data_IF_770605440122
#
_entry.id   IF_770605440122
#
_cell.length_a   1.000
_cell.length_b   1.000
_cell.length_c   1.000
_cell.angle_alpha   90.00
_cell.angle_beta   90.00
_cell.angle_gamma   90.00
#
_symmetry.space_group_name_H-M   'P 1'
#
loop_
_entity.id
_entity.type
_entity.pdbx_description
1 polymer ?
#
# COMPACT_ATOMS: atom_id res chain seq x y z
N UNK A 1 -61.67 -21.90 6.49
CA UNK A 1 -61.18 -20.74 6.67
C UNK A 1 -60.24 -20.92 7.01
N UNK A 2 -59.06 -20.75 5.96
CA UNK A 2 -57.69 -21.10 6.89
C UNK A 2 -57.05 -19.47 7.44
N UNK A 3 -56.66 -19.52 8.26
CA UNK A 3 -56.31 -18.63 9.11
C UNK A 3 -54.48 -17.60 8.55
N UNK A 4 -54.74 -16.70 7.98
CA UNK A 4 -53.92 -16.27 7.34
C UNK A 4 -52.85 -16.02 8.22
N UNK A 5 -52.27 -16.79 8.45
CA UNK A 5 -50.66 -16.64 9.44
C UNK A 5 -50.16 -15.11 8.89
N UNK A 6 -49.94 -14.14 10.46
CA UNK A 6 -49.97 -12.83 10.24
C UNK A 6 -48.16 -12.61 10.07
N UNK A 7 -47.66 -12.40 8.72
CA UNK A 7 -46.61 -12.38 8.58
C UNK A 7 -45.41 -10.85 8.90
N UNK A 8 -46.16 -9.91 9.33
CA UNK A 8 -45.72 -8.77 10.17
C UNK A 8 -46.01 -9.51 11.66
N UNK A 9 -46.58 -9.89 12.30
CA UNK A 9 -46.30 -10.53 14.00
C UNK A 9 -45.11 -11.40 13.78
N UNK A 10 -44.54 -12.20 12.88
CA UNK A 10 -43.79 -12.67 12.79
C UNK A 10 -42.12 -12.11 12.68
N UNK A 11 -42.06 -11.11 11.58
CA UNK A 11 -41.24 -10.10 11.75
C UNK A 11 -41.02 -9.09 12.61
N UNK A 12 -42.08 -8.58 13.54
CA UNK A 12 -41.75 -8.24 14.88
C UNK A 12 -41.10 -8.42 15.78
N UNK A 13 -41.89 -10.29 15.98
CA UNK A 13 -41.01 -10.94 17.08
C UNK A 13 -39.42 -11.32 16.65
N UNK A 14 -39.18 -10.96 15.33
CA UNK A 14 -37.71 -11.40 14.90
C UNK A 14 -37.05 -10.15 15.49
N UNK A 15 -37.40 -8.90 15.00
CA UNK A 15 -36.91 -7.27 15.12
C UNK A 15 -36.77 -7.68 16.90
N UNK A 16 -37.66 -8.20 17.90
CA UNK A 16 -37.39 -8.02 18.53
C UNK A 16 -36.27 -9.01 19.81
N UNK A 17 -36.17 -10.21 19.19
CA UNK A 17 -34.91 -10.71 19.14
C UNK A 17 -33.72 -10.83 18.77
N UNK A 18 -33.67 -9.50 17.44
CA UNK A 18 -32.17 -9.23 17.80
C UNK A 18 -31.91 -8.07 18.24
N UNK A 19 -32.50 -7.38 18.49
CA UNK A 19 -32.91 -6.11 19.69
C UNK A 19 -32.01 -6.68 21.02
N UNK A 20 -32.98 -7.75 21.68
CA UNK A 20 -32.73 -8.49 22.64
C UNK A 20 -30.77 -8.95 22.97
N UNK A 21 -30.56 -9.65 21.63
CA UNK A 21 -29.17 -10.35 21.50
C UNK A 21 -28.44 -9.14 21.38
N UNK A 22 -28.48 -7.67 20.25
CA UNK A 22 -28.11 -6.97 20.75
C UNK A 22 -27.47 -6.36 21.70
N UNK A 23 -28.56 -5.99 22.58
CA UNK A 23 -28.53 -5.88 23.69
C UNK A 23 -27.59 -6.19 25.14
N UNK A 24 -27.60 -7.94 24.56
CA UNK A 24 -26.76 -9.10 25.59
C UNK A 24 -25.26 -8.90 25.22
N UNK A 25 -24.98 -8.75 24.05
CA UNK A 25 -23.37 -9.01 23.49
C UNK A 25 -22.78 -7.58 23.58
N UNK A 26 -23.27 -6.44 23.52
CA UNK A 26 -22.61 -5.08 23.59
C UNK A 26 -22.28 -4.78 22.16
N UNK A 27 -22.01 -3.64 21.74
CA UNK A 27 -21.47 -3.08 20.22
C UNK A 27 -20.40 -4.38 20.21
N UNK A 28 -20.90 -5.18 18.62
CA UNK A 28 -19.83 -5.28 18.29
C UNK A 28 -18.69 -5.15 18.34
N UNK A 29 -17.11 -5.69 18.95
CA UNK A 29 -15.70 -4.92 18.92
C UNK A 29 -15.57 -5.15 17.52
N UNK A 30 -14.88 -3.72 17.25
CA UNK A 30 -14.58 -3.12 16.15
C UNK A 30 -13.64 -3.57 16.00
N UNK A 31 -13.36 -4.93 15.09
CA UNK A 31 -12.28 -5.76 14.72
C UNK A 31 -11.13 -4.70 14.35
N UNK A 32 -10.20 -4.87 15.05
CA UNK A 32 -8.79 -3.56 14.43
C UNK A 32 -9.02 -3.78 12.61
N UNK A 33 -8.98 -2.93 12.10
CA UNK A 33 -9.06 -2.98 10.31
C UNK A 33 -7.19 -3.89 10.39
N UNK A 34 -7.47 -4.91 9.31
CA UNK A 34 -6.47 -5.57 9.43
C UNK A 34 -5.46 -4.54 8.27
N UNK A 35 -4.32 -4.35 9.14
CA UNK A 35 -3.07 -3.75 7.89
C UNK A 35 -3.34 -4.21 6.44
N UNK A 36 -3.89 -3.68 5.90
CA UNK A 36 -3.94 -3.57 4.17
C UNK A 36 -2.55 -2.94 3.51
N UNK A 37 -1.98 -3.99 3.14
CA UNK A 37 -0.96 -3.97 2.70
C UNK A 37 -0.87 -3.34 1.08
N UNK A 38 -0.24 -3.17 0.34
CA UNK A 38 -0.36 -2.38 -0.98
C UNK A 38 -0.84 -3.98 -1.84
N UNK A 39 -0.22 -4.27 -2.07
CA UNK A 39 0.17 -5.98 -2.43
C UNK A 39 -1.90 -7.00 -2.27
N UNK A 40 -2.63 -6.59 -1.56
CA UNK A 40 -3.80 -6.71 -1.03
C UNK A 40 -4.61 -6.03 -1.54
N UNK A 41 -4.61 -4.76 -2.00
CA UNK A 41 -5.03 -4.01 -3.02
C UNK A 41 -5.31 -4.03 -4.55
N UNK A 42 -4.13 -5.13 -5.09
CA UNK A 42 -4.09 -5.37 -6.27
C UNK A 42 -4.36 -4.06 -7.07
N UNK A 43 -3.02 -3.44 -7.23
CA UNK A 43 -3.10 -2.00 -7.55
C UNK A 43 -3.30 -2.35 -8.99
N UNK A 44 -3.67 -1.44 -9.81
CA UNK A 44 -3.49 -1.67 -11.35
C UNK A 44 -2.38 -1.00 -11.81
N UNK A 45 -2.07 -1.77 -13.06
CA UNK A 45 -0.86 -1.48 -13.72
C UNK A 45 0.99 -2.18 -13.77
N UNK A 46 1.33 -2.54 -14.54
CA UNK A 46 2.42 -3.53 -14.93
C UNK A 46 3.36 -3.25 -14.27
N UNK A 47 3.48 -2.08 -13.20
CA UNK A 47 5.18 -2.37 -12.62
C UNK A 47 4.14 -2.51 -11.00
N UNK A 48 3.16 -3.16 -11.01
CA UNK A 48 2.66 -4.50 -9.63
C UNK A 48 2.54 -5.32 -10.17
N UNK A 49 2.66 -5.97 -11.09
CA UNK A 49 2.38 -7.63 -11.65
C UNK A 49 3.77 -8.24 -10.84
N UNK A 50 4.81 -8.01 -10.64
CA UNK A 50 5.97 -9.02 -9.49
C UNK A 50 5.75 -7.85 -8.64
N UNK A 51 6.27 -9.17 -7.42
CA UNK A 51 6.21 -8.47 -6.47
C UNK A 51 8.01 -9.33 -5.69
N UNK A 52 8.31 -9.38 -5.22
CA UNK A 52 9.75 -9.76 -4.58
C UNK A 52 8.88 -10.73 -3.20
N UNK A 53 8.88 -11.40 -2.78
CA UNK A 53 8.42 -12.56 -1.64
C UNK A 53 9.29 -13.50 -1.09
N UNK A 54 10.49 -12.92 -0.41
CA UNK A 54 11.83 -13.36 -0.23
C UNK A 54 11.27 -14.60 1.28
N UNK A 55 11.54 -15.67 0.55
CA UNK A 55 11.18 -17.01 2.21
C UNK A 55 12.39 -17.10 3.43
N UNK A 56 13.08 -16.05 3.39
CA UNK A 56 14.32 -15.87 4.21
C UNK A 56 14.71 -14.69 4.92
N UNK A 57 14.64 -14.67 6.03
CA UNK A 57 14.58 -13.14 6.92
C UNK A 57 15.98 -12.54 6.21
N UNK A 58 16.04 -11.02 6.95
CA UNK A 58 16.67 -10.21 6.04
C UNK A 58 18.30 -10.31 6.31
N UNK A 59 18.65 -11.09 7.67
CA UNK A 59 20.08 -11.16 7.98
C UNK A 59 20.33 -12.51 7.49
N UNK A 60 19.21 -13.54 7.33
CA UNK A 60 19.50 -14.99 6.69
C UNK A 60 20.29 -14.35 4.82
N UNK A 61 19.29 -13.33 4.38
CA UNK A 61 19.70 -12.83 3.21
C UNK A 61 21.22 -11.79 2.72
N UNK A 62 20.87 -11.00 4.03
CA UNK A 62 22.48 -10.42 3.77
C UNK A 62 23.77 -10.98 4.28
N UNK A 63 23.46 -12.02 4.89
CA UNK A 63 24.58 -13.25 5.38
C UNK A 63 25.25 -13.94 3.84
N UNK A 64 24.26 -14.35 3.26
CA UNK A 64 24.63 -14.73 1.81
C UNK A 64 24.80 -13.94 0.89
N UNK A 65 24.38 -12.80 0.69
CA UNK A 65 24.98 -11.94 0.07
C UNK A 65 26.65 -11.39 0.08
N UNK A 66 26.33 -10.91 1.57
CA UNK A 66 27.92 -10.86 1.73
C UNK A 66 28.80 -11.82 1.36
N UNK A 67 28.54 -13.20 1.59
CA UNK A 67 29.57 -14.30 1.53
C UNK A 67 29.81 -13.93 0.18
N UNK A 68 28.58 -14.44 -0.74
CA UNK A 68 28.68 -13.86 -2.12
C UNK A 68 29.88 -13.59 -2.66
N UNK A 69 29.40 -12.32 -2.53
CA UNK A 69 29.85 -10.65 -3.21
C UNK A 69 30.83 -9.93 -2.49
N UNK A 70 31.06 -10.36 -1.26
CA UNK A 70 31.28 -9.43 -0.08
C UNK A 70 30.76 -8.20 0.56
N UNK A 71 30.35 -7.58 1.80
CA UNK A 71 30.07 -6.88 2.22
C UNK A 71 30.02 -5.35 1.75
N UNK A 72 30.93 -5.07 0.87
CA UNK A 72 30.97 -3.80 0.58
C UNK A 72 30.81 -3.50 -1.08
N UNK A 73 30.00 -4.99 -1.73
CA UNK A 73 29.84 -5.01 -2.88
C UNK A 73 28.43 -3.93 -3.65
N UNK A 74 28.47 -3.73 -4.64
CA UNK A 74 27.18 -3.06 -5.12
C UNK A 74 26.33 -4.26 -4.99
N UNK A 75 26.11 -5.08 -4.95
CA UNK A 75 25.46 -6.47 -4.81
C UNK A 75 24.77 -6.35 -3.21
N UNK A 76 25.69 -6.68 -2.18
CA UNK A 76 25.03 -5.85 -0.87
C UNK A 76 24.72 -4.46 -0.48
N UNK A 77 25.31 -3.94 -1.50
CA UNK A 77 23.91 -2.50 -1.35
C UNK A 77 23.22 -2.38 -1.76
N UNK A 78 22.82 -2.68 -3.28
CA UNK A 78 21.52 -3.05 -3.67
C UNK A 78 20.81 -4.13 -2.67
N UNK A 79 21.30 -5.30 -2.20
CA UNK A 79 20.20 -6.11 -1.53
C UNK A 79 20.02 -4.90 -0.39
N UNK A 80 20.74 -4.49 0.12
CA UNK A 80 20.01 -3.07 1.43
C UNK A 80 18.94 -2.39 1.24
N UNK A 81 18.99 -1.98 0.66
CA UNK A 81 18.11 -1.45 -0.11
C UNK A 81 16.61 -2.02 -0.46
N UNK A 82 16.49 -3.53 -1.03
CA UNK A 82 15.19 -4.04 -1.27
C UNK A 82 14.77 -3.94 -0.10
N UNK A 83 15.69 -4.84 1.07
CA UNK A 83 15.57 -5.26 2.26
C UNK A 83 14.39 -4.23 3.26
N UNK A 84 15.44 -2.74 2.69
CA UNK A 84 14.81 -1.45 3.99
C UNK A 84 12.94 -1.15 2.77
N UNK A 85 12.92 -1.49 2.25
CA UNK A 85 11.52 -1.25 0.94
C UNK A 85 10.18 -2.47 2.02
N UNK A 86 11.08 -3.68 2.79
CA UNK A 86 10.28 -4.67 3.27
C UNK A 86 9.56 -4.06 4.60
N UNK A 87 10.11 -2.47 5.32
CA UNK A 87 10.05 -2.05 6.30
C UNK A 87 8.72 -1.26 6.21
N UNK A 88 8.30 -0.72 4.95
CA UNK A 88 7.40 -0.42 4.43
C UNK A 88 6.18 -0.85 3.90
N UNK A 89 6.83 -1.42 3.02
CA UNK A 89 6.00 -2.60 1.77
C UNK A 89 5.50 -3.44 2.69
N UNK A 90 5.85 -4.35 3.48
CA UNK A 90 5.74 -4.79 4.59
C UNK A 90 6.50 -6.61 3.56
N UNK A 91 5.55 -8.17 3.96
CA UNK A 91 6.24 -8.98 3.26
C UNK A 91 6.18 -9.25 1.49
N UNK A 92 5.62 -8.20 0.79
CA UNK A 92 5.55 -8.51 -0.38
C UNK A 92 5.66 -7.06 -1.16
N UNK A 93 6.97 -6.93 -1.97
CA UNK A 93 7.39 -5.35 -1.98
C UNK A 93 7.43 -5.14 -3.83
N UNK A 94 6.40 -4.15 -4.01
CA UNK A 94 7.02 -4.12 -5.10
C UNK A 94 7.88 -3.83 -5.95
N UNK A 95 9.47 -4.42 -6.50
CA UNK A 95 10.22 -3.33 -6.39
C UNK A 95 10.21 -2.60 -8.06
N UNK A 96 9.65 -3.02 -8.78
CA UNK A 96 9.80 -2.14 -9.97
C UNK A 96 8.87 -0.62 -9.41
N UNK A 97 7.86 -0.98 -8.61
CA UNK A 97 7.27 0.60 -8.52
C UNK A 97 8.17 1.32 -7.25
N UNK A 98 8.43 0.70 -6.23
CA UNK A 98 9.26 1.30 -5.77
C UNK A 98 10.64 1.88 -5.93
N UNK A 99 11.03 1.58 -7.23
CA UNK A 99 12.58 1.80 -7.85
C UNK A 99 12.00 2.74 -8.77
N UNK A 100 10.90 2.87 -9.29
CA UNK A 100 10.12 3.85 -9.79
C UNK A 100 9.98 5.02 -9.05
N UNK A 101 9.50 5.10 -7.71
CA UNK A 101 8.99 6.12 -6.92
C UNK A 101 10.65 6.98 -6.31
N UNK A 102 11.63 6.18 -6.05
CA UNK A 102 13.15 6.87 -6.07
C UNK A 102 13.52 7.49 -7.19
N UNK A 103 13.20 7.22 -8.25
CA UNK A 103 13.76 7.82 -9.38
C UNK A 103 12.66 9.56 -9.73
N UNK A 104 11.64 9.11 -9.27
CA UNK A 104 10.33 10.41 -8.64
C UNK A 104 11.45 11.49 -8.03
N UNK A 105 11.72 10.90 -6.53
CA UNK A 105 12.26 11.42 -5.08
C UNK A 105 13.44 11.86 -6.08
N UNK A 106 14.38 11.55 -6.67
CA UNK A 106 15.47 12.06 -7.53
C UNK A 106 15.63 13.09 -8.22
N UNK A 107 14.54 12.93 -9.27
CA UNK A 107 14.84 13.72 -10.42
C UNK A 107 13.46 14.95 -10.31
N UNK A 108 12.60 14.87 -9.23
CA UNK A 108 11.64 15.81 -9.12
C UNK A 108 11.32 16.53 -7.73
N UNK A 109 10.97 17.98 -7.54
CA UNK A 109 10.84 18.47 -6.70
C UNK A 109 9.68 18.11 -5.49
N UNK A 110 9.09 16.71 -5.84
CA UNK A 110 8.39 16.35 -5.10
C UNK A 110 8.75 15.97 -3.20
N UNK A 111 9.63 15.63 -3.66
CA UNK A 111 10.68 15.18 -2.02
C UNK A 111 10.63 16.60 -1.03
N UNK A 112 10.96 17.60 -2.08
CA UNK A 112 11.64 18.66 -1.52
C UNK A 112 10.43 19.44 -0.98
N UNK A 113 9.44 19.59 -1.92
CA UNK A 113 7.78 20.32 -1.86
C UNK A 113 7.70 19.53 -0.68
N UNK A 114 7.10 18.23 -0.33
CA UNK A 114 6.32 17.82 0.75
C UNK A 114 7.55 18.15 1.68
N UNK A 115 8.88 17.69 2.01
CA UNK A 115 9.89 18.05 2.81
C UNK A 115 8.97 19.80 3.76
N UNK A 116 9.50 20.71 2.83
CA UNK A 116 8.62 22.03 3.04
C UNK A 116 7.72 22.33 3.20
N UNK A 117 6.90 21.78 2.93
CA UNK A 117 5.05 21.43 3.36
C UNK A 117 4.83 20.98 4.99
N UNK A 118 5.57 20.15 5.46
CA UNK A 118 5.65 19.27 6.83
C UNK A 118 6.44 19.84 7.59
N UNK A 119 7.64 20.43 6.82
CA UNK A 119 8.75 21.12 7.81
C UNK A 119 9.78 19.67 8.25
N UNK A 120 9.86 19.22 7.67
CA UNK A 120 10.86 17.85 8.12
C UNK A 120 12.20 17.61 6.75
N UNK A 121 12.42 16.72 7.18
CA UNK A 121 13.98 16.61 6.48
C UNK A 121 13.42 15.77 5.04
N UNK A 122 14.31 16.38 3.90
CA UNK A 122 14.25 15.40 2.52
C UNK A 122 14.28 13.69 3.00
N UNK A 123 15.21 13.39 3.53
CA UNK A 123 15.19 11.72 4.12
C UNK A 123 13.70 11.28 4.10
N UNK A 124 13.11 12.09 5.44
CA UNK A 124 11.75 11.77 6.10
C UNK A 124 10.55 11.72 5.11
N UNK A 125 10.72 12.86 4.23
CA UNK A 125 9.55 13.00 3.19
C UNK A 125 9.69 12.37 2.10
N UNK A 126 11.24 11.05 1.76
CA UNK A 126 10.99 10.15 0.78
C UNK A 126 10.61 9.13 1.30
N UNK A 127 10.25 8.51 3.05
CA UNK A 127 10.23 7.62 3.51
C UNK A 127 8.49 7.79 3.36
N UNK A 128 7.97 9.20 3.38
CA UNK A 128 6.92 9.12 3.81
C UNK A 128 5.71 9.16 2.17
N UNK A 129 6.71 9.44 0.84
CA UNK A 129 6.38 9.33 -0.21
C UNK A 129 6.32 7.67 -0.60
N UNK A 130 7.48 6.76 -0.12
CA UNK A 130 7.48 5.33 0.04
C UNK A 130 5.81 4.99 1.11
N UNK A 131 5.57 5.29 1.98
CA UNK A 131 4.20 5.29 2.90
C UNK A 131 3.28 5.34 2.32
N UNK A 132 2.72 6.48 1.63
CA UNK A 132 2.11 7.07 0.87
C UNK A 132 1.83 5.60 -0.59
N UNK A 133 2.67 5.45 -0.88
CA UNK A 133 2.68 4.68 -1.90
C UNK A 133 2.22 3.24 -1.56
N UNK A 134 2.89 2.57 -0.18
CA UNK A 134 2.50 1.41 0.22
C UNK A 134 0.93 1.38 0.86
N UNK A 135 0.57 2.72 1.05
CA UNK A 135 -0.89 2.38 1.08
C UNK A 135 -2.01 2.99 -0.01
N UNK A 136 -1.56 2.66 -0.92
CA UNK A 136 -2.30 3.03 -2.61
C UNK A 136 -2.66 4.39 -2.49
N UNK A 137 -2.41 5.43 -1.47
CA UNK A 137 -2.27 6.92 -1.64
C UNK A 137 -1.99 7.51 -2.68
N UNK A 138 -0.50 6.81 -3.54
CA UNK A 138 0.06 7.35 -4.76
C UNK A 138 0.23 5.91 -5.55
N UNK A 139 -0.04 5.76 -6.58
CA UNK A 139 0.54 5.06 -7.65
C UNK A 139 1.49 5.53 -8.77
N UNK A 140 2.36 4.24 -9.53
CA UNK A 140 2.64 4.79 -10.97
C UNK A 140 1.38 3.85 -11.76
N UNK A 141 1.06 4.61 -12.80
CA UNK A 141 -0.16 4.08 -13.66
C UNK A 141 1.08 3.16 -14.70
N UNK A 142 0.25 2.87 -15.94
CA UNK A 142 1.07 1.88 -16.92
C UNK A 142 2.39 2.90 -17.83
N UNK A 143 1.81 3.84 -18.01
CA UNK A 143 2.56 5.27 -18.68
C UNK A 143 3.88 5.47 -17.69
N UNK A 144 3.85 4.90 -16.66
CA UNK A 144 5.09 4.91 -15.64
C UNK A 144 5.02 6.38 -14.72
N UNK A 145 3.77 7.17 -15.15
CA UNK A 145 3.30 8.37 -14.41
C UNK A 145 2.65 8.21 -12.95
N UNK A 146 3.27 9.05 -11.85
CA UNK A 146 3.30 9.27 -10.37
C UNK A 146 1.62 9.64 -10.30
N UNK A 147 0.90 9.52 -9.71
CA UNK A 147 -0.97 9.48 -9.64
C UNK A 147 -1.18 9.83 -8.06
N UNK A 148 -1.67 10.12 -7.59
CA UNK A 148 -2.47 10.60 -6.51
C UNK A 148 -3.86 9.94 -6.73
N UNK A 149 -4.21 8.88 -5.43
CA UNK A 149 -5.19 8.16 -5.80
C UNK A 149 -6.10 7.82 -4.44
N UNK A 150 -7.30 6.95 -4.57
CA UNK A 150 -8.06 6.89 -3.36
C UNK A 150 -8.28 5.25 -3.92
N UNK A 151 -8.01 4.36 -2.74
CA UNK A 151 -7.68 2.89 -2.64
C UNK A 151 -9.14 2.22 -2.66
N UNK A 152 -9.53 0.99 -3.10
CA UNK A 152 -10.55 0.16 -3.01
C UNK A 152 -11.09 0.22 -1.43
N UNK A 153 -12.03 0.65 -0.97
CA UNK A 153 -12.34 -0.23 0.14
C UNK A 153 -12.41 1.37 0.99
N UNK A 154 -11.78 2.35 0.52
CA UNK A 154 -12.24 3.76 1.28
C UNK A 154 -13.35 4.56 1.11
N UNK A 155 -14.02 4.79 1.94
CA UNK A 155 -16.01 5.09 1.83
C UNK A 155 -16.48 4.01 0.99
N UNK A 156 -17.29 5.17 0.39
CA UNK A 156 -18.00 3.70 -0.80
C UNK A 156 -17.49 3.07 -2.40
N UNK A 157 -16.10 3.58 -2.36
CA UNK A 157 -15.44 3.37 -3.53
C UNK A 157 -14.87 1.49 -3.41
N UNK A 158 -15.23 0.95 -4.45
CA UNK A 158 -14.89 -0.50 -4.50
C UNK A 158 -14.06 -0.59 -5.86
N UNK A 159 -13.26 0.86 -6.72
CA UNK A 159 -12.38 0.69 -6.80
C UNK A 159 -11.71 1.83 -7.19
N UNK A 160 -10.32 1.43 -7.94
CA UNK A 160 -8.81 2.69 -7.70
C UNK A 160 -9.66 3.74 -8.68
N UNK A 161 -9.60 4.93 -7.56
CA UNK A 161 -9.85 6.27 -8.68
C UNK A 161 -8.80 7.00 -8.49
N UNK A 162 -8.12 7.40 -9.46
CA UNK A 162 -7.11 8.43 -10.23
C UNK A 162 -7.32 9.75 -9.80
N UNK A 163 -6.71 10.65 -9.13
CA UNK A 163 -7.65 11.88 -8.48
C UNK A 163 -6.68 13.06 -9.28
N UNK A 164 -5.28 12.81 -9.35
CA UNK A 164 -4.48 13.85 -9.60
C UNK A 164 -2.71 13.28 -10.06
N UNK A 165 -2.68 13.52 -11.29
CA UNK A 165 -1.46 13.18 -11.82
C UNK A 165 -0.36 14.04 -10.94
N UNK A 166 0.71 13.29 -10.35
CA UNK A 166 1.93 14.49 -9.74
C UNK A 166 2.91 14.44 -10.35
N UNK A 167 3.58 13.71 -11.43
CA UNK A 167 4.27 13.63 -11.91
C UNK A 167 4.45 12.52 -13.49
N UNK A 168 5.01 13.64 -14.46
CA UNK A 168 5.15 12.34 -15.59
C UNK A 168 6.73 11.65 -15.21
N UNK A 169 6.29 10.24 -16.31
CA UNK A 169 7.51 9.24 -16.50
C UNK A 169 8.97 10.24 -16.36
N UNK A 170 9.63 9.69 -15.43
CA UNK A 170 11.38 10.46 -15.36
C UNK A 170 11.64 10.25 -16.77
N UNK A 171 12.11 10.74 -17.57
CA UNK A 171 12.72 10.39 -19.01
C UNK A 171 14.24 10.28 -18.83
N UNK A 172 14.19 9.06 -18.97
CA UNK A 172 15.89 8.78 -19.11
C UNK A 172 16.47 9.85 -19.81
N UNK A 173 17.48 10.23 -19.20
CA UNK A 173 18.77 10.95 -20.03
C UNK A 173 19.87 10.07 -19.86
N UNK A 174 19.75 9.82 -21.36
CA UNK A 174 21.28 9.03 -21.84
C UNK A 174 22.26 10.19 -21.73
N UNK A 175 23.19 10.02 -20.96
CA UNK A 175 24.15 10.99 -20.57
C UNK A 175 25.15 10.24 -21.88
N UNK A 176 25.33 11.18 -22.69
CA UNK A 176 26.62 11.34 -23.61
C UNK A 176 27.61 11.41 -23.34
#
# INVERSE_FOLDING_TARGET
MAAKKNSAARRAGEAARRAAAAQRIGPRPVRPARPQYLYDLKPPGIHYREWDTPNRTDEEVMSKVNDDFGPDSDAALGMRFVLEYRRTYGPRVPIMAARQLDQFVVRTDLATDLAETMGIPPEEAREHLHTLHARGVLLIADDGSLWMTVPPGTGRNDRWVFVEKKADTPVEVTAD
#
